data_IF_542288935805
#
_entry.id   IF_542288935805
#
_cell.length_a   1.000
_cell.length_b   1.000
_cell.length_c   1.000
_cell.angle_alpha   90.00
_cell.angle_beta   90.00
_cell.angle_gamma   90.00
#
_symmetry.space_group_name_H-M   'P 1'
#
loop_
_entity.id
_entity.type
_entity.pdbx_description
1 polymer ?
#
# COMPACT_ATOMS: atom_id res chain seq x y z
N UNK A 1 -4.53 -34.07 8.37
CA UNK A 1 -4.31 -33.10 9.23
C UNK A 1 -4.41 -31.83 9.22
N UNK A 2 -4.71 -30.92 9.78
CA UNK A 2 -5.02 -29.44 10.02
C UNK A 2 -3.99 -28.63 8.97
N UNK A 3 -2.87 -28.91 9.39
CA UNK A 3 -1.76 -28.26 8.34
C UNK A 3 -2.04 -28.19 6.79
N UNK A 4 -2.91 -29.24 6.87
CA UNK A 4 -3.00 -29.02 5.19
C UNK A 4 -3.97 -27.75 4.72
N UNK A 5 -4.54 -27.41 5.55
CA UNK A 5 -5.82 -26.70 5.01
C UNK A 5 -5.23 -25.64 5.01
N UNK A 6 -5.75 -24.72 4.03
CA UNK A 6 -5.25 -23.28 3.42
C UNK A 6 -6.31 -22.72 4.81
N UNK A 7 -5.76 -21.47 4.66
CA UNK A 7 -6.52 -20.56 5.79
C UNK A 7 -7.61 -19.84 4.75
N UNK A 8 -8.52 -19.86 5.66
CA UNK A 8 -10.42 -19.82 4.94
C UNK A 8 -10.14 -17.88 4.43
N UNK A 9 -11.09 -17.42 3.73
CA UNK A 9 -10.23 -16.26 3.25
C UNK A 9 -11.04 -15.22 4.06
N UNK A 10 -12.35 -15.40 5.63
CA UNK A 10 -11.83 -14.55 6.50
C UNK A 10 -10.43 -14.45 6.99
N UNK A 11 -9.95 -16.06 7.24
CA UNK A 11 -8.62 -15.55 7.83
C UNK A 11 -7.59 -14.75 7.23
N UNK A 12 -7.30 -14.65 6.01
CA UNK A 12 -6.86 -14.56 5.26
C UNK A 12 -6.82 -12.73 5.07
N UNK A 13 -7.93 -12.51 5.25
CA UNK A 13 -8.53 -10.97 5.29
C UNK A 13 -8.09 -10.69 6.41
N UNK A 14 -8.09 -11.55 7.59
CA UNK A 14 -7.54 -10.49 8.93
C UNK A 14 -6.57 -10.03 9.00
N UNK A 15 -5.74 -11.22 8.31
CA UNK A 15 -4.20 -11.01 8.71
C UNK A 15 -3.72 -10.29 7.51
N UNK A 16 -4.23 -9.50 6.85
CA UNK A 16 -3.71 -8.44 5.98
C UNK A 16 -3.19 -6.90 6.22
N UNK A 17 -2.14 -6.82 6.36
CA UNK A 17 -1.72 -5.36 6.35
C UNK A 17 -2.85 -4.17 5.82
N UNK A 18 -2.93 -3.10 6.97
CA UNK A 18 -4.25 -2.26 6.63
C UNK A 18 -3.76 -1.06 7.34
N UNK A 19 -3.88 0.11 6.67
CA UNK A 19 -3.37 1.34 7.29
C UNK A 19 -3.28 1.30 8.81
N UNK A 20 -2.17 2.15 9.40
CA UNK A 20 -2.38 2.50 10.39
C UNK A 20 -3.12 4.12 11.12
N UNK A 21 -3.08 4.03 12.42
CA UNK A 21 -3.49 5.56 12.57
C UNK A 21 -3.09 6.97 11.44
N UNK A 22 -1.64 6.72 11.37
CA UNK A 22 -1.34 7.68 10.35
C UNK A 22 -0.69 7.37 9.35
N UNK A 23 -1.58 6.55 8.77
CA UNK A 23 -1.12 5.50 7.59
C UNK A 23 -2.05 6.05 6.79
N UNK A 24 -2.42 5.59 5.07
CA UNK A 24 -3.07 5.92 4.23
C UNK A 24 -2.94 5.17 2.96
N UNK A 25 -3.88 4.64 2.40
CA UNK A 25 -3.95 3.72 1.25
C UNK A 25 -3.41 5.07 0.18
N UNK A 26 -2.69 4.35 -0.84
CA UNK A 26 -2.69 4.98 -1.89
C UNK A 26 -2.14 4.35 -3.45
N UNK A 27 -2.45 5.17 -4.20
CA UNK A 27 -2.09 4.15 -5.85
C UNK A 27 -1.48 4.95 -6.54
N UNK A 28 -0.19 4.41 -6.62
CA UNK A 28 1.13 4.98 -7.38
C UNK A 28 0.72 5.35 -8.74
N UNK A 29 0.54 6.85 -9.10
CA UNK A 29 0.53 7.17 -10.66
C UNK A 29 2.03 7.82 -11.74
N UNK A 30 3.06 8.07 -10.68
CA UNK A 30 4.15 7.67 -11.76
C UNK A 30 5.22 7.43 -11.09
N UNK A 31 6.41 7.14 -11.56
CA UNK A 31 7.63 6.65 -11.21
C UNK A 31 8.81 7.90 -11.20
N UNK A 32 9.27 8.49 -9.94
CA UNK A 32 10.18 9.95 -10.19
C UNK A 32 11.34 9.51 -10.45
N UNK A 33 11.79 8.52 -10.59
CA UNK A 33 13.27 8.33 -10.26
C UNK A 33 14.11 8.45 -8.81
N UNK A 34 14.99 8.02 -8.76
CA UNK A 34 15.89 8.07 -7.64
C UNK A 34 14.95 7.21 -6.52
N UNK A 35 14.37 6.55 -6.25
CA UNK A 35 13.39 6.15 -5.38
C UNK A 35 12.24 6.75 -4.76
N UNK A 36 11.63 7.82 -5.64
CA UNK A 36 10.57 8.30 -5.76
C UNK A 36 9.77 8.43 -6.41
N UNK A 37 7.89 8.02 -5.96
CA UNK A 37 7.30 7.36 -6.58
C UNK A 37 6.13 8.86 -6.23
N UNK A 38 5.28 9.43 -7.25
CA UNK A 38 4.05 10.42 -6.80
C UNK A 38 2.65 9.26 -6.87
N UNK A 39 2.08 9.12 -5.64
CA UNK A 39 1.41 8.88 -5.17
C UNK A 39 0.16 8.97 -4.91
N UNK A 40 -1.04 9.02 -5.07
CA UNK A 40 -2.36 9.39 -5.25
C UNK A 40 -3.07 8.83 -3.84
N UNK A 41 -2.99 9.76 -2.82
CA UNK A 41 -3.70 9.05 -1.70
C UNK A 41 -4.52 9.21 -1.30
N UNK A 42 -5.84 7.96 -0.42
CA UNK A 42 -7.21 8.40 -0.21
C UNK A 42 -7.79 9.60 0.34
N UNK A 43 -6.69 10.22 1.28
CA UNK A 43 -7.16 11.57 1.90
C UNK A 43 -7.38 12.58 0.83
N UNK A 44 -7.07 12.19 -0.21
CA UNK A 44 -7.18 13.77 -1.42
C UNK A 44 -6.05 14.35 -1.60
N UNK A 45 -4.83 13.97 -1.28
CA UNK A 45 -3.40 14.59 -1.04
C UNK A 45 -3.05 13.78 -2.54
N UNK A 46 -2.02 14.27 -3.26
CA UNK A 46 -1.09 13.21 -4.26
C UNK A 46 0.02 13.44 -3.58
N UNK A 47 1.09 12.64 -3.20
CA UNK A 47 2.26 12.96 -2.58
C UNK A 47 3.61 12.36 -3.22
N UNK A 48 4.49 12.93 -3.39
CA UNK A 48 5.72 12.37 -3.80
C UNK A 48 6.50 11.48 -2.29
N UNK A 49 6.45 10.41 -2.58
CA UNK A 49 7.01 9.27 -1.52
C UNK A 49 8.05 8.79 -1.54
N UNK A 50 8.92 8.23 -0.86
CA UNK A 50 9.70 8.02 -0.73
C UNK A 50 9.79 6.61 -0.60
N UNK A 51 10.40 5.28 -1.43
CA UNK A 51 11.03 4.03 -0.86
C UNK A 51 11.49 3.77 -0.60
N UNK A 52 11.82 3.19 0.91
CA UNK A 52 13.15 2.98 1.83
C UNK A 52 13.66 1.73 1.16
N UNK A 53 14.58 2.09 1.54
CA UNK A 53 15.68 1.06 0.66
C UNK A 53 15.34 -0.24 0.73
N UNK A 54 15.21 -0.95 2.04
CA UNK A 54 14.64 -2.33 2.20
C UNK A 54 13.71 -2.59 1.52
N UNK A 55 12.65 -1.62 1.10
CA UNK A 55 11.35 -2.19 0.58
C UNK A 55 11.80 -1.97 -0.83
N UNK A 56 12.52 -1.44 -1.10
CA UNK A 56 12.94 -0.92 -2.79
C UNK A 56 14.12 -2.67 -3.21
N UNK A 57 14.54 -3.20 -2.24
CA UNK A 57 15.11 -4.73 -2.82
C UNK A 57 14.67 -5.49 -2.64
N UNK A 58 13.34 -5.42 -2.05
CA UNK A 58 12.18 -6.58 -1.77
C UNK A 58 11.27 -6.40 -3.08
N UNK A 59 10.42 -5.81 -3.39
CA UNK A 59 9.29 -5.50 -4.17
C UNK A 59 9.62 -4.42 -5.06
N UNK A 60 9.12 -4.74 -6.13
CA UNK A 60 9.27 -3.93 -7.33
C UNK A 60 7.92 -2.75 -7.47
N UNK A 61 8.28 -1.35 -7.20
CA UNK A 61 6.66 -0.87 -7.30
C UNK A 61 6.77 0.24 -8.85
N UNK A 62 5.42 0.09 -8.71
CA UNK A 62 4.87 0.40 -10.34
C UNK A 62 4.11 1.31 -9.46
N UNK A 63 3.78 1.86 -11.41
CA UNK A 63 2.12 2.77 -11.47
C UNK A 63 1.70 1.69 -11.59
N UNK A 64 0.19 2.05 -10.67
CA UNK A 64 -1.18 1.49 -10.94
C UNK A 64 -0.99 0.38 -9.42
N UNK A 65 -0.03 0.17 -8.77
CA UNK A 65 0.08 -0.61 -7.61
C UNK A 65 -0.55 0.27 -6.78
N UNK A 66 -1.39 -0.60 -5.51
CA UNK A 66 -2.13 -0.08 -4.14
C UNK A 66 -0.92 -0.35 -3.34
N UNK A 67 -0.74 0.59 -2.16
CA UNK A 67 0.57 0.72 -1.08
C UNK A 67 -0.21 1.70 -0.39
N UNK A 68 0.54 1.74 0.88
CA UNK A 68 0.21 2.07 2.75
C UNK A 68 1.77 3.30 2.12
N UNK A 69 0.66 4.50 2.73
CA UNK A 69 1.69 5.27 2.59
C UNK A 69 1.84 6.17 4.12
N UNK A 70 2.76 6.30 4.82
CA UNK A 70 2.77 7.43 5.87
C UNK A 70 3.43 8.40 5.58
N UNK A 71 2.35 9.69 5.80
CA UNK A 71 2.48 11.29 5.51
C UNK A 71 3.94 11.47 6.34
N UNK A 72 4.92 12.43 6.16
CA UNK A 72 5.34 12.96 6.88
C UNK A 72 5.73 13.84 7.89
N UNK A 73 6.11 14.21 8.93
CA UNK A 73 5.69 14.83 10.44
C UNK A 73 5.33 16.48 9.48
N UNK A 74 6.29 17.08 8.49
CA UNK A 74 6.90 17.66 8.23
C UNK A 74 6.15 17.77 6.39
N UNK A 75 5.73 18.90 5.81
CA UNK A 75 4.74 18.59 4.75
C UNK A 75 4.24 17.40 4.14
N UNK A 76 3.25 17.34 5.23
CA UNK A 76 2.55 15.99 5.38
C UNK A 76 1.49 16.17 4.07
N UNK A 77 1.21 16.95 3.43
CA UNK A 77 0.38 17.27 2.87
C UNK A 77 0.71 16.58 1.19
N UNK A 78 2.41 17.01 1.03
CA UNK A 78 3.32 17.05 0.20
C UNK A 78 4.18 15.22 0.00
N UNK A 79 4.57 14.94 0.90
CA UNK A 79 5.21 14.07 0.74
C UNK A 79 5.19 12.91 2.08
N UNK A 80 5.77 11.63 1.83
CA UNK A 80 4.89 10.73 2.63
C UNK A 80 6.45 9.24 2.95
N UNK A 81 6.14 8.45 2.68
CA UNK A 81 6.69 6.84 2.21
C UNK A 81 6.13 5.88 1.82
N UNK A 82 6.51 5.07 1.33
CA UNK A 82 5.36 3.81 1.11
C UNK A 82 6.27 3.01 2.31
N UNK A 83 5.07 2.45 3.14
CA UNK A 83 5.67 1.65 3.68
C UNK A 83 4.92 -0.05 3.41
N UNK A 84 4.55 0.02 2.20
CA UNK A 84 3.86 -1.55 2.03
C UNK A 84 3.40 -1.34 0.68
N UNK A 85 3.27 -2.65 -0.07
CA UNK A 85 2.77 -2.81 -1.40
C UNK A 85 1.80 -4.37 -1.56
N UNK A 86 0.77 -3.87 -1.85
CA UNK A 86 -0.37 -4.77 -2.09
C UNK A 86 -0.01 -5.67 -3.31
N UNK A 87 -0.03 -6.74 -2.91
CA UNK A 87 0.38 -7.56 -4.08
C UNK A 87 -1.35 -7.98 -4.97
N UNK A 88 -1.66 -8.61 -5.91
CA UNK A 88 -3.06 -8.52 -6.90
C UNK A 88 -3.71 -9.25 -6.19
N UNK A 89 -3.31 -10.69 -5.38
CA UNK A 89 -3.76 -11.45 -4.90
C UNK A 89 -4.43 -10.68 -3.40
N UNK A 90 -3.55 -10.26 -2.61
CA UNK A 90 -4.24 -9.63 -1.64
C UNK A 90 -5.21 -8.26 -1.70
N UNK A 91 -4.91 -7.42 -2.65
CA UNK A 91 -5.98 -6.57 -3.57
C UNK A 91 -7.47 -7.36 -3.21
N UNK A 92 -7.21 -8.18 -4.42
CA UNK A 92 -8.74 -9.12 -4.32
C UNK A 92 -9.54 -9.36 -3.12
N UNK A 93 -8.90 -9.54 -2.24
CA UNK A 93 -9.10 -10.03 -0.64
C UNK A 93 -9.48 -8.44 -0.07
N UNK A 94 -9.18 -7.58 -0.09
CA UNK A 94 -9.58 -6.24 -0.36
C UNK A 94 -10.75 -5.73 -0.48
N UNK A 95 -11.02 -5.93 -1.68
CA UNK A 95 -12.15 -5.60 -2.67
C UNK A 95 -12.98 -6.78 -1.82
N UNK A 96 -12.75 -7.76 -1.39
CA UNK A 96 -14.27 -8.68 -1.45
C UNK A 96 -14.90 -8.23 0.19
N UNK A 97 -13.60 -7.80 1.46
CA UNK A 97 -13.98 -7.33 2.64
C UNK A 97 -14.79 -6.07 2.64
N UNK A 98 -14.61 -5.18 1.53
CA UNK A 98 -15.07 -4.22 1.37
C UNK A 98 -14.34 -2.58 1.91
N UNK A 99 -13.11 -3.33 1.99
CA UNK A 99 -11.70 -2.57 2.54
C UNK A 99 -11.51 -1.46 1.81
N UNK A 100 -11.36 -2.10 0.65
CA UNK A 100 -10.43 -1.33 -0.44
C UNK A 100 -11.74 -1.58 -2.19
N UNK A 101 -11.85 0.01 -2.39
CA UNK A 101 -12.78 -0.07 -3.14
C UNK A 101 -13.02 0.78 -5.11
N UNK A 102 -11.11 0.10 -4.33
CA UNK A 102 -10.59 0.93 -6.47
C UNK A 102 -10.67 2.66 -6.45
N UNK A 103 -10.37 2.64 -7.64
CA UNK A 103 -10.21 4.01 -7.99
C UNK A 103 -11.78 4.43 -8.69
#
# INVERSE_FOLDING_TARGET
>A
MAKDEEPSLEERISSLRRPRKNEVFGVVEDAMGSGHMKVRCKDGYTRTCRIPGRLRKRVWIREGDVVIVEPWQVQSDEKGDIVYRYTQTQLGWLKKAGIWEGE
#
